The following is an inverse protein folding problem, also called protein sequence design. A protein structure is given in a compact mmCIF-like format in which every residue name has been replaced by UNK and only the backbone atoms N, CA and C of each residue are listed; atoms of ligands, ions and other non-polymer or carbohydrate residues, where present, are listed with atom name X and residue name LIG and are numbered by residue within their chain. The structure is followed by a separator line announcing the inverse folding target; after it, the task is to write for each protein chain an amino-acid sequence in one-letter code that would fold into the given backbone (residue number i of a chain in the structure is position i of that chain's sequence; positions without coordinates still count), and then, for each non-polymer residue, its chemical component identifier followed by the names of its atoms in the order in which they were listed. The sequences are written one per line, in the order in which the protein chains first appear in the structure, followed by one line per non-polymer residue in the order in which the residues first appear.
data_IF_024943122062
#
_entry.id   IF_024943122062
#
_cell.length_a   1.000
_cell.length_b   1.000
_cell.length_c   1.000
_cell.angle_alpha   90.00
_cell.angle_beta   90.00
_cell.angle_gamma   90.00
#
_symmetry.space_group_name_H-M   'P 1'
#
loop_
_entity.id
_entity.type
_entity.pdbx_description
1 polymer ?
#
# COMPACT_ATOMS: atom_id res chain seq x y z
N UNK A 1 -11.52 1.74 5.22
CA UNK A 1 -11.48 1.63 3.92
C UNK A 1 -10.09 2.56 3.51
N UNK A 2 -8.88 2.61 4.24
CA UNK A 2 -7.71 3.07 3.78
C UNK A 2 -6.94 2.92 2.10
N UNK A 3 -6.68 4.00 1.72
CA UNK A 3 -6.43 3.91 -0.05
C UNK A 3 -4.75 4.36 0.14
N UNK A 4 -4.16 3.53 -0.26
CA UNK A 4 -2.92 3.88 -1.17
C UNK A 4 -2.65 3.69 -2.54
N UNK A 5 -1.76 4.80 -2.89
CA UNK A 5 -1.43 4.60 -4.38
C UNK A 5 0.11 4.84 -4.30
N UNK A 6 0.87 4.04 -5.48
CA UNK A 6 2.55 3.65 -5.04
C UNK A 6 2.76 3.79 -7.15
N UNK A 7 3.76 4.62 -6.80
CA UNK A 7 4.53 4.46 -8.67
C UNK A 7 5.20 3.41 -8.36
N UNK A 8 5.53 2.48 -9.73
CA UNK A 8 6.24 1.86 -10.21
C UNK A 8 7.49 0.82 -9.68
N UNK A 9 8.00 1.99 -8.79
CA UNK A 9 9.43 2.10 -7.57
C UNK A 9 8.52 1.56 -6.36
N UNK A 10 7.34 1.86 -6.12
CA UNK A 10 6.55 1.42 -5.13
C UNK A 10 6.09 2.68 -4.19
N UNK A 11 6.92 3.75 -4.71
CA UNK A 11 6.65 5.08 -3.59
C UNK A 11 5.15 5.69 -3.78
N UNK A 12 4.80 5.77 -2.45
CA UNK A 12 3.46 6.84 -2.40
C UNK A 12 3.68 7.67 -2.83
N UNK A 13 2.56 8.11 -3.98
CA UNK A 13 2.05 9.46 -4.58
C UNK A 13 1.08 9.71 -4.13
N UNK A 14 -0.21 8.86 -3.52
CA UNK A 14 -1.10 9.57 -3.12
C UNK A 14 -1.57 8.69 -1.99
N UNK A 15 -2.24 8.98 -0.42
CA UNK A 15 -2.85 8.17 0.41
C UNK A 15 -3.78 9.00 0.76
N UNK A 16 -5.20 8.58 1.36
CA UNK A 16 -6.57 9.20 1.91
C UNK A 16 -6.32 9.65 3.29
N UNK A 17 -7.04 9.91 4.14
CA UNK A 17 -7.33 10.66 5.26
C UNK A 17 -7.46 8.81 6.13
N UNK A 18 -8.34 8.18 5.77
CA UNK A 18 -7.96 6.92 6.70
C UNK A 18 -6.68 5.98 6.74
N UNK A 19 -5.89 6.39 5.59
CA UNK A 19 -4.36 5.31 5.61
C UNK A 19 -3.71 6.08 6.54
N UNK A 20 -3.93 7.47 6.61
CA UNK A 20 -2.97 8.34 7.90
C UNK A 20 -3.10 7.69 9.07
N UNK A 21 -4.94 7.64 9.52
CA UNK A 21 -5.14 7.87 10.40
C UNK A 21 -5.04 6.33 10.87
N UNK A 22 -5.19 4.94 9.89
CA UNK A 22 -4.47 3.82 9.83
C UNK A 22 -3.10 3.58 10.58
N UNK A 23 -2.22 3.97 9.77
CA UNK A 23 -0.66 3.69 9.92
C UNK A 23 -0.51 4.94 11.26
N UNK A 24 -0.47 6.06 11.28
CA UNK A 24 -0.11 6.79 12.41
C UNK A 24 0.84 7.95 11.90
N UNK A 25 0.54 8.09 10.54
CA UNK A 25 1.69 8.95 10.13
C UNK A 25 1.04 9.93 9.45
N UNK A 26 1.84 11.34 9.10
CA UNK A 26 1.20 11.97 8.44
C UNK A 26 1.21 12.08 6.78
N UNK A 27 0.39 12.87 6.16
CA UNK A 27 0.43 12.72 4.39
C UNK A 27 1.49 12.71 4.21
N UNK A 28 2.29 13.80 4.43
CA UNK A 28 3.45 14.24 3.77
C UNK A 28 4.63 13.34 3.87
N UNK A 29 4.34 12.56 4.83
CA UNK A 29 5.15 11.46 5.86
C UNK A 29 5.07 9.96 4.95
N UNK A 30 3.62 9.74 4.99
CA UNK A 30 3.48 8.64 4.25
C UNK A 30 4.14 8.67 2.70
N UNK A 31 4.11 10.20 2.41
CA UNK A 31 4.43 10.00 0.28
C UNK A 31 6.01 10.14 0.27
N UNK A 32 6.59 10.06 1.57
CA UNK A 32 7.92 9.77 1.48
C UNK A 32 8.61 8.36 2.06
N UNK A 33 7.55 7.88 2.00
CA UNK A 33 7.96 6.24 2.27
C UNK A 33 7.45 5.40 1.12
N UNK A 34 8.19 4.01 1.23
CA UNK A 34 7.95 3.05 0.34
C UNK A 34 6.64 2.29 0.43
N UNK A 35 6.14 1.16 -0.30
CA UNK A 35 5.29 0.14 0.36
C UNK A 35 6.07 -0.97 0.81
N UNK A 36 7.36 -1.12 0.56
CA UNK A 36 8.24 -1.74 1.44
C UNK A 36 8.68 -1.60 3.09
N UNK A 37 8.15 -0.20 2.89
CA UNK A 37 9.39 0.62 4.34
C UNK A 37 7.47 0.46 5.46
N UNK A 38 6.31 0.17 5.01
CA UNK A 38 5.02 -0.13 5.70
C UNK A 38 4.30 -1.52 5.61
N UNK A 39 4.99 -2.09 4.48
CA UNK A 39 4.48 -3.98 4.33
C UNK A 39 6.30 -4.64 4.56
N UNK A 40 6.19 -5.03 5.32
CA UNK A 40 7.87 -5.57 6.17
C UNK A 40 7.44 -6.93 6.17
N UNK A 41 6.69 -7.91 5.89
CA UNK A 41 6.61 -8.88 6.21
C UNK A 41 7.45 -9.89 4.71
N UNK A 42 7.90 -11.17 5.47
CA UNK A 42 8.37 -12.59 4.57
C UNK A 42 8.53 -11.88 3.55
N UNK A 43 6.91 -12.26 2.87
CA UNK A 43 6.43 -12.24 1.14
C UNK A 43 6.40 -11.04 0.62
N UNK A 44 6.27 -9.86 1.40
CA UNK A 44 5.80 -8.55 0.58
C UNK A 44 6.42 -8.18 -0.72
N UNK A 45 7.74 -8.44 -0.70
CA UNK A 45 9.08 -8.38 -2.01
C UNK A 45 8.29 -9.33 -3.01
N UNK A 46 7.79 -10.54 -2.76
CA UNK A 46 7.01 -11.77 -3.60
C UNK A 46 6.11 -11.04 -4.13
N UNK A 47 5.13 -10.51 -2.84
CA UNK A 47 3.92 -10.30 -3.83
C UNK A 47 3.49 -8.93 -4.11
N UNK A 48 4.36 -8.10 -4.07
CA UNK A 48 5.23 -6.89 -4.99
C UNK A 48 5.25 -7.30 -6.26
N UNK A 49 6.63 -8.02 -6.64
CA UNK A 49 7.01 -8.42 -7.84
C UNK A 49 5.83 -9.19 -8.93
N UNK A 50 4.55 -10.23 -7.99
CA UNK A 50 3.69 -10.50 -8.73
C UNK A 50 2.66 -9.04 -8.83
N UNK A 51 2.32 -8.30 -8.32
CA UNK A 51 1.35 -7.28 -8.26
C UNK A 51 1.99 -6.48 -9.52
N UNK A 52 3.52 -6.15 -10.01
CA UNK A 52 3.80 -6.13 -11.05
C UNK A 52 3.68 -6.36 -12.21
N UNK A 53 4.15 -7.84 -12.21
CA UNK A 53 3.48 -8.79 -13.21
C UNK A 53 2.25 -9.01 -13.74
N UNK A 54 1.37 -9.00 -12.66
CA UNK A 54 -0.30 -9.23 -12.73
C UNK A 54 -0.91 -8.17 -13.12
N UNK A 55 -0.85 -6.96 -12.38
CA UNK A 55 -1.54 -6.08 -12.59
C UNK A 55 -2.62 -5.88 -11.54
N UNK A 56 -2.51 -7.13 -10.62
CA UNK A 56 -4.05 -7.00 -10.05
C UNK A 56 -3.72 -7.78 -8.73
N UNK A 57 -4.25 -7.59 -7.68
CA UNK A 57 -4.16 -8.70 -6.26
C UNK A 57 -4.86 -8.45 -5.21
N UNK A 58 -5.18 -9.43 -4.69
CA UNK A 58 -6.38 -9.79 -3.51
C UNK A 58 -5.32 -10.55 -2.58
N UNK A 59 -5.57 -10.26 -1.20
CA UNK A 59 -5.13 -11.14 0.12
C UNK A 59 -4.84 -10.22 1.17
N UNK A 60 -4.15 -10.87 2.25
CA UNK A 60 -3.28 -10.53 3.79
C UNK A 60 -2.61 -9.59 3.28
N UNK A 61 -2.43 -8.65 3.76
CA UNK A 61 -1.40 -7.80 4.08
C UNK A 61 -0.81 -7.53 5.85
N UNK A 62 0.02 -7.81 6.26
CA UNK A 62 0.88 -7.45 7.25
C UNK A 62 1.48 -5.83 7.21
N UNK A 63 0.68 -4.60 7.49
CA UNK A 63 0.98 -3.15 7.52
C UNK A 63 1.94 -2.93 9.43
N UNK A 64 3.00 -2.14 8.75
CA UNK A 64 3.50 -2.04 10.27
C UNK A 64 3.53 -0.54 10.45
N UNK A 65 2.78 0.24 11.25
CA UNK A 65 2.29 1.39 12.00
C UNK A 65 3.61 2.56 12.17
N UNK A 66 3.72 3.63 12.06
CA UNK A 66 4.71 4.11 12.99
C UNK A 66 5.14 4.09 14.01
N UNK A 67 4.32 3.68 15.08
CA UNK A 67 4.84 3.55 16.35
C UNK A 67 5.57 2.08 16.45
N UNK A 68 5.93 1.10 15.46
CA UNK A 68 6.26 -0.07 15.42
C UNK A 68 5.23 -1.49 15.42
N UNK A 69 4.06 -0.85 15.89
CA UNK A 69 2.95 -1.69 15.75
C UNK A 69 2.48 -2.34 14.54
N UNK A 70 2.40 -3.56 14.39
CA UNK A 70 1.69 -4.26 12.94
C UNK A 70 0.12 -4.29 13.09
N UNK A 71 -0.64 -3.92 11.93
CA UNK A 71 -2.09 -4.68 11.44
C UNK A 71 -2.29 -5.50 10.31
N UNK A 72 -3.06 -6.45 10.32
CA UNK A 72 -3.20 -7.11 9.37
C UNK A 72 -4.64 -6.44 8.50
N UNK A 73 -4.61 -6.39 7.13
CA UNK A 73 -5.74 -5.96 6.48
C UNK A 73 -5.98 -6.94 5.62
N UNK A 74 -7.53 -7.16 4.77
CA UNK A 74 -7.41 -7.53 3.98
C UNK A 74 -7.80 -6.16 2.81
N UNK A 75 -6.86 -6.38 1.43
CA UNK A 75 -6.93 -6.06 0.60
C UNK A 75 -7.39 -6.23 -0.92
N UNK A 76 -7.71 -5.22 -1.58
CA UNK A 76 -7.75 -5.24 -3.50
C UNK A 76 -6.86 -4.02 -3.56
N UNK A 77 -6.14 -4.48 -4.66
CA UNK A 77 -5.24 -3.69 -5.43
C UNK A 77 -5.27 -3.82 -7.33
N UNK A 78 -5.45 -2.89 -7.83
CA UNK A 78 -5.11 -3.11 -9.07
C UNK A 78 -4.37 -1.99 -9.90
N UNK A 79 -3.83 -1.93 -11.03
CA UNK A 79 -3.12 -0.88 -11.64
C UNK A 79 -3.28 -0.06 -12.67
N UNK A 80 -3.32 1.02 -13.31
CA UNK A 80 -4.07 1.73 -14.35
C UNK A 80 -2.96 2.94 -14.14
N UNK A 81 -3.28 3.65 -15.23
CA UNK A 81 -2.85 4.92 -15.47
C UNK A 81 -3.27 6.23 -14.59
N UNK A 82 -2.33 7.25 -14.52
CA UNK A 82 -3.20 8.39 -14.31
C UNK A 82 -2.16 9.36 -14.96
N UNK A 83 -3.20 10.67 -15.85
CA UNK A 83 -2.28 11.17 -16.34
C UNK A 83 -0.72 10.55 -17.00
N UNK A 84 -0.65 9.57 -17.65
CA UNK A 84 -0.02 8.56 -18.22
C UNK A 84 0.95 8.13 -17.76
N UNK A 85 0.99 8.34 -16.35
CA UNK A 85 2.11 7.60 -15.54
C UNK A 85 1.29 6.03 -14.70
N UNK A 86 1.87 4.90 -15.08
CA UNK A 86 1.55 3.57 -14.44
C UNK A 86 1.68 3.75 -12.85
N UNK A 87 0.43 3.26 -12.09
CA UNK A 87 0.46 3.56 -10.43
C UNK A 87 -0.63 2.47 -10.07
N UNK A 88 -0.08 2.15 -8.84
CA UNK A 88 -0.59 0.67 -8.47
C UNK A 88 -1.51 1.06 -7.16
N UNK A 89 -3.20 1.02 -7.33
CA UNK A 89 -3.91 1.55 -5.81
C UNK A 89 -4.60 0.16 -5.34
N UNK A 90 -4.30 0.38 -4.05
CA UNK A 90 -4.48 -0.73 -2.85
C UNK A 90 -5.83 0.05 -1.87
N UNK A 91 -6.42 -0.68 -2.03
CA UNK A 91 -8.01 -0.48 -1.01
C UNK A 91 -8.06 -1.54 0.35
N UNK A 92 -8.09 -0.79 1.44
CA UNK A 92 -8.34 -1.97 2.45
C UNK A 92 -9.82 -2.19 2.42
N UNK A 93 -10.37 -3.35 1.81
CA UNK A 93 -11.55 -3.88 2.25
C UNK A 93 -12.36 -4.35 3.76
N UNK A 94 -11.36 -4.04 4.88
CA UNK A 94 -11.97 -4.40 6.15
C UNK A 94 -11.41 -5.38 6.72
N UNK A 95 -11.75 -6.16 8.04
CA UNK A 95 -11.00 -6.88 8.69
C UNK A 95 -11.44 -8.36 7.58
N UNK A 96 -10.57 -9.32 7.58
CA UNK A 96 -11.06 -10.59 7.59
C UNK A 96 -11.61 -11.81 8.45
#
# INVERSE_FOLDING_TARGET
MAVFVADEQGKYVAVNRAACVLLGYARDELLRLQVAEVARYEEAAGDWTEMLKTGTRVGISTLTRKNGSTLEISYVAGATTVAGMPVYVSVDVGAA
#
